data_IF_594406431400
#
_entry.id   IF_594406431400
#
_cell.length_a   1.000
_cell.length_b   1.000
_cell.length_c   1.000
_cell.angle_alpha   90.00
_cell.angle_beta   90.00
_cell.angle_gamma   90.00
#
_symmetry.space_group_name_H-M   'P 1'
#
loop_
_entity.id
_entity.type
_entity.pdbx_description
1 polymer ?
#
# COMPACT_ATOMS: atom_id res chain seq x y z
N UNK A 1 13.60 12.69 66.12
CA UNK A 1 14.79 12.61 65.01
C UNK A 1 13.89 11.89 64.13
N UNK A 2 13.69 12.87 63.25
CA UNK A 2 12.81 12.61 62.22
C UNK A 2 13.36 11.35 60.70
N UNK A 3 13.28 10.38 61.34
CA UNK A 3 13.08 9.15 60.04
C UNK A 3 11.75 9.39 59.19
N UNK A 4 11.87 10.90 58.22
CA UNK A 4 11.10 10.08 56.74
C UNK A 4 12.26 10.56 55.61
N UNK A 5 12.95 9.84 55.41
CA UNK A 5 13.35 9.71 54.15
C UNK A 5 12.57 9.12 53.20
N UNK A 6 11.27 9.84 52.70
CA UNK A 6 10.96 9.94 51.66
C UNK A 6 11.38 8.87 50.77
N UNK A 7 10.78 6.94 50.74
CA UNK A 7 10.40 6.70 49.48
C UNK A 7 10.16 7.25 47.77
N UNK A 8 11.14 7.64 47.69
CA UNK A 8 10.62 8.52 46.70
C UNK A 8 10.01 7.38 45.61
N UNK A 9 8.43 6.82 45.66
CA UNK A 9 7.99 6.07 44.79
C UNK A 9 8.56 6.53 43.11
N UNK A 10 8.88 5.54 42.53
CA UNK A 10 8.87 5.77 40.87
C UNK A 10 7.68 5.85 40.28
N UNK A 11 7.54 7.03 39.86
CA UNK A 11 6.35 7.10 38.89
C UNK A 11 5.59 5.97 37.81
N UNK A 12 4.60 4.81 38.37
CA UNK A 12 3.79 4.35 37.69
C UNK A 12 4.50 4.42 35.97
N UNK A 13 4.22 5.79 35.35
CA UNK A 13 4.09 5.65 34.09
C UNK A 13 5.16 5.46 33.77
N UNK A 14 6.13 5.51 34.82
CA UNK A 14 8.09 5.39 34.07
C UNK A 14 8.10 4.07 33.60
N UNK A 15 7.26 3.03 34.70
CA UNK A 15 7.42 1.29 34.90
C UNK A 15 6.75 1.18 33.60
N UNK A 16 5.63 1.72 33.19
CA UNK A 16 4.84 1.38 31.85
C UNK A 16 5.61 1.49 30.63
N UNK A 17 6.31 2.75 30.51
CA UNK A 17 6.75 3.03 29.17
C UNK A 17 8.40 1.83 29.47
N UNK A 18 8.97 1.38 30.39
CA UNK A 18 9.95 0.45 30.66
C UNK A 18 9.50 -0.69 30.15
N UNK A 19 8.43 -1.30 30.81
CA UNK A 19 8.21 -2.18 30.20
C UNK A 19 7.52 -2.13 28.34
N UNK A 20 7.03 -1.35 28.05
CA UNK A 20 6.42 -0.95 26.53
C UNK A 20 8.25 -0.78 25.62
N UNK A 21 9.60 -0.28 26.35
CA UNK A 21 10.37 -0.34 25.71
C UNK A 21 10.82 -1.81 25.10
N UNK A 22 11.02 -2.49 26.89
CA UNK A 22 11.73 -4.13 26.94
C UNK A 22 10.78 -4.86 25.38
N UNK A 23 9.10 -4.53 25.45
CA UNK A 23 8.46 -5.45 24.31
C UNK A 23 8.97 -5.01 23.08
N UNK A 24 9.31 -4.16 22.76
CA UNK A 24 9.63 -3.57 21.67
C UNK A 24 10.58 -3.49 21.47
N UNK A 25 11.74 -3.82 22.05
CA UNK A 25 12.98 -3.98 21.64
C UNK A 25 13.38 -5.86 21.54
N UNK A 26 12.02 -6.50 21.79
CA UNK A 26 12.17 -8.37 21.81
C UNK A 26 11.57 -8.38 20.66
N UNK A 27 10.55 -7.35 20.47
CA UNK A 27 9.79 -7.42 18.76
C UNK A 27 10.47 -7.02 17.95
N UNK A 28 11.44 -6.05 17.88
CA UNK A 28 12.56 -5.57 16.89
C UNK A 28 13.16 -6.51 16.40
N UNK A 29 13.92 -7.41 17.66
CA UNK A 29 15.07 -8.77 17.36
C UNK A 29 14.43 -9.52 16.77
N UNK A 30 12.79 -9.95 17.00
CA UNK A 30 12.07 -11.15 16.53
C UNK A 30 11.91 -11.06 14.70
N UNK A 31 11.57 -9.55 14.44
CA UNK A 31 11.28 -9.23 13.24
C UNK A 31 12.42 -8.89 12.50
N UNK A 32 13.37 -8.47 13.41
CA UNK A 32 14.60 -8.29 12.06
C UNK A 32 15.40 -9.57 11.78
N UNK A 33 15.41 -10.64 12.68
CA UNK A 33 15.54 -12.14 12.70
C UNK A 33 14.19 -12.93 11.15
N UNK A 34 13.07 -12.55 11.55
CA UNK A 34 12.51 -13.29 10.28
C UNK A 34 12.41 -12.38 9.08
N UNK A 35 12.84 -10.97 8.89
CA UNK A 35 13.15 -10.56 7.55
C UNK A 35 14.42 -11.09 6.55
N UNK A 36 15.46 -11.37 7.63
CA UNK A 36 16.54 -11.84 7.43
C UNK A 36 16.11 -13.11 6.96
N UNK A 37 15.74 -14.19 7.53
CA UNK A 37 15.39 -14.57 7.22
C UNK A 37 14.64 -15.26 5.85
N UNK A 38 13.75 -14.83 5.82
CA UNK A 38 12.65 -14.28 4.24
C UNK A 38 13.49 -14.17 2.96
N UNK A 39 14.37 -12.81 3.98
CA UNK A 39 15.71 -12.62 2.60
C UNK A 39 15.84 -13.76 2.05
N UNK A 40 16.26 -14.32 2.90
CA UNK A 40 17.43 -15.31 2.58
C UNK A 40 16.75 -16.56 1.89
N UNK A 41 15.48 -17.14 2.16
CA UNK A 41 14.42 -17.84 1.35
C UNK A 41 14.19 -17.24 0.15
N UNK A 42 14.14 -15.85 -0.16
CA UNK A 42 13.62 -15.25 -1.41
C UNK A 42 14.92 -15.43 -2.46
N UNK A 43 16.58 -15.29 -1.86
CA UNK A 43 17.80 -15.47 -2.32
C UNK A 43 17.67 -17.01 -3.09
N UNK A 44 17.37 -17.67 -2.02
CA UNK A 44 17.73 -19.17 -2.50
C UNK A 44 16.32 -19.79 -3.13
N UNK A 45 15.22 -19.41 -3.23
CA UNK A 45 14.12 -19.68 -4.11
C UNK A 45 14.77 -18.87 -5.73
N UNK A 46 14.88 -17.86 -5.67
CA UNK A 46 15.48 -17.19 -6.72
C UNK A 46 16.79 -17.80 -7.53
N UNK A 47 17.45 -18.40 -7.07
CA UNK A 47 19.02 -19.03 -7.43
C UNK A 47 18.12 -20.59 -8.00
N UNK A 48 17.42 -21.49 -6.80
CA UNK A 48 16.54 -22.36 -7.39
C UNK A 48 15.54 -22.58 -8.72
N UNK A 49 14.91 -21.76 -8.90
CA UNK A 49 14.17 -21.72 -9.73
C UNK A 49 14.66 -20.98 -11.09
N UNK A 50 16.31 -19.96 -11.13
CA UNK A 50 16.66 -19.76 -11.96
C UNK A 50 17.45 -20.74 -12.45
N UNK A 51 18.15 -21.95 -12.16
CA UNK A 51 18.88 -23.04 -12.57
C UNK A 51 17.52 -24.12 -12.96
N UNK A 52 16.31 -24.14 -12.25
CA UNK A 52 15.43 -25.18 -12.75
C UNK A 52 15.10 -25.03 -14.09
N UNK A 53 14.61 -23.47 -14.56
CA UNK A 53 14.17 -23.17 -15.53
C UNK A 53 15.32 -22.76 -16.89
N UNK A 54 16.76 -22.84 -16.02
CA UNK A 54 17.85 -22.36 -16.94
C UNK A 54 17.54 -24.52 -18.06
N UNK A 55 17.88 -25.48 -17.04
CA UNK A 55 17.48 -26.41 -17.75
C UNK A 55 16.22 -26.74 -18.52
N UNK A 56 15.03 -26.28 -17.82
CA UNK A 56 14.14 -26.76 -19.22
C UNK A 56 14.02 -25.85 -20.12
N UNK A 57 14.51 -24.52 -20.43
CA UNK A 57 15.24 -23.68 -21.38
C UNK A 57 16.12 -24.40 -22.33
N UNK A 58 16.81 -24.94 -22.03
CA UNK A 58 18.37 -25.78 -22.76
C UNK A 58 17.18 -26.46 -23.32
N UNK A 59 16.98 -27.63 -22.85
CA UNK A 59 15.98 -28.97 -23.61
C UNK A 59 14.74 -28.26 -24.44
N UNK A 60 14.05 -27.38 -24.22
CA UNK A 60 12.70 -27.15 -24.76
C UNK A 60 13.08 -25.77 -25.51
N UNK A 61 14.20 -24.94 -25.65
CA UNK A 61 14.16 -23.23 -25.93
C UNK A 61 13.63 -23.05 -27.47
N UNK A 62 13.49 -23.65 -28.61
CA UNK A 62 12.53 -23.36 -29.90
C UNK A 62 11.43 -23.42 -29.48
N UNK A 63 11.00 -24.45 -28.73
CA UNK A 63 9.25 -24.57 -28.55
C UNK A 63 8.81 -23.12 -27.59
N UNK A 64 10.01 -23.03 -26.48
CA UNK A 64 9.60 -22.10 -25.41
C UNK A 64 9.77 -20.39 -26.41
N UNK A 65 10.69 -20.38 -27.26
CA UNK A 65 10.27 -18.78 -28.24
C UNK A 65 9.40 -18.62 -29.19
N UNK A 66 8.98 -20.21 -29.38
CA UNK A 66 7.89 -20.09 -30.44
C UNK A 66 6.69 -19.96 -29.84
N UNK A 67 6.61 -20.34 -28.71
CA UNK A 67 5.39 -20.33 -27.99
C UNK A 67 4.92 -19.09 -27.24
N UNK A 68 6.00 -18.26 -27.18
CA UNK A 68 6.06 -16.76 -26.08
C UNK A 68 4.95 -15.84 -26.71
N UNK A 69 4.68 -15.42 -27.78
CA UNK A 69 3.81 -14.69 -28.13
C UNK A 69 2.49 -15.01 -27.72
N UNK A 70 1.96 -15.84 -27.62
CA UNK A 70 0.93 -17.03 -26.92
C UNK A 70 0.84 -16.80 -25.63
N UNK A 71 1.59 -16.57 -24.78
CA UNK A 71 1.62 -16.50 -23.15
C UNK A 71 1.56 -15.41 -23.21
N UNK A 72 2.41 -14.30 -23.74
CA UNK A 72 1.96 -12.84 -23.19
C UNK A 72 0.95 -12.49 -23.96
N UNK A 73 -0.11 -12.87 -25.08
CA UNK A 73 -1.30 -12.54 -25.68
C UNK A 73 -2.04 -12.90 -24.64
N UNK A 74 -2.04 -14.06 -23.61
CA UNK A 74 -2.72 -14.47 -23.00
C UNK A 74 -2.64 -13.67 -21.54
N UNK A 75 -1.31 -13.69 -21.23
CA UNK A 75 -1.48 -12.58 -19.72
C UNK A 75 -2.04 -11.01 -20.09
N UNK A 76 -2.01 -10.55 -21.68
CA UNK A 76 -2.55 -9.29 -21.76
C UNK A 76 -3.98 -9.29 -21.73
N UNK A 77 -4.88 -10.84 -22.41
CA UNK A 77 -5.95 -11.11 -22.18
C UNK A 77 -6.99 -11.13 -20.69
N UNK A 78 -5.79 -11.83 -20.07
CA UNK A 78 -6.32 -11.66 -18.63
C UNK A 78 -6.19 -10.29 -17.94
N UNK A 79 -5.43 -9.72 -18.06
CA UNK A 79 -5.64 -7.83 -17.65
C UNK A 79 -6.51 -7.10 -18.14
N UNK A 80 -6.50 -7.25 -19.21
CA UNK A 80 -7.70 -6.57 -20.35
C UNK A 80 -9.16 -7.21 -19.84
N UNK A 81 -9.39 -8.32 -19.13
CA UNK A 81 -10.43 -9.04 -18.70
C UNK A 81 -11.00 -8.23 -17.28
N UNK A 82 -10.13 -8.39 -16.20
CA UNK A 82 -10.35 -7.71 -15.21
C UNK A 82 -10.38 -6.14 -15.21
N UNK A 83 -9.32 -5.84 -16.41
CA UNK A 83 -9.98 -4.16 -16.27
C UNK A 83 -11.32 -4.12 -16.67
N UNK A 84 -11.87 -4.61 -17.48
CA UNK A 84 -13.49 -4.69 -17.84
C UNK A 84 -14.24 -5.47 -16.58
N UNK A 85 -13.91 -5.91 -16.45
CA UNK A 85 -14.83 -6.23 -14.96
C UNK A 85 -15.01 -5.39 -13.84
N UNK A 86 -13.57 -4.80 -14.02
CA UNK A 86 -13.75 -3.62 -12.81
C UNK A 86 -14.28 -2.22 -13.46
N UNK A 87 -14.09 -2.14 -14.68
CA UNK A 87 -15.01 -0.86 -15.51
C UNK A 87 -16.62 -1.49 -15.65
N UNK A 88 -16.58 -2.58 -15.49
CA UNK A 88 -18.14 -2.97 -15.41
C UNK A 88 -19.41 -2.52 -14.23
N UNK A 89 -18.21 -3.25 -13.08
CA UNK A 89 -18.35 -2.91 -11.49
C UNK A 89 -18.75 -1.14 -11.06
N UNK A 90 -17.95 -0.51 -11.70
CA UNK A 90 -17.90 1.02 -12.11
C UNK A 90 -19.39 1.63 -12.21
N UNK A 91 -19.36 1.37 -14.12
CA UNK A 91 -20.71 1.32 -14.63
C UNK A 91 -21.76 0.76 -13.87
N UNK A 92 -21.87 -0.30 -13.08
CA UNK A 92 -22.91 -0.49 -12.36
C UNK A 92 -23.10 0.74 -11.09
N UNK A 93 -22.00 0.71 -10.61
CA UNK A 93 -22.66 1.97 -9.04
C UNK A 93 -22.55 3.08 -9.61
N UNK A 94 -21.92 3.63 -10.42
CA UNK A 94 -22.78 5.05 -11.01
C UNK A 94 -24.22 4.95 -11.37
N UNK A 95 -24.68 3.63 -12.34
CA UNK A 95 -26.52 3.48 -12.47
C UNK A 95 -27.01 3.40 -11.63
N UNK A 96 -26.67 2.81 -10.76
CA UNK A 96 -27.27 2.56 -9.03
C UNK A 96 -27.67 3.80 -8.72
N UNK A 97 -26.07 4.84 -8.05
CA UNK A 97 -27.03 6.09 -7.86
C UNK A 97 -27.21 7.33 -9.03
N UNK A 98 -27.33 7.28 -10.21
CA UNK A 98 -28.53 8.02 -10.66
C UNK A 98 -29.82 7.41 -10.83
N UNK A 99 -30.09 5.65 -10.67
CA UNK A 99 -31.38 5.71 -10.05
C UNK A 99 -31.43 5.91 -9.05
N UNK A 100 -30.86 5.84 -7.78
CA UNK A 100 -31.65 6.89 -6.15
C UNK A 100 -31.48 7.90 -6.49
N UNK A 101 -30.92 8.74 -7.57
CA UNK A 101 -31.16 10.57 -7.44
C UNK A 101 -32.19 10.51 -8.10
N UNK A 102 -32.90 10.05 -8.83
CA UNK A 102 -34.20 10.19 -9.88
C UNK A 102 -35.45 9.48 -9.12
N UNK A 103 -34.95 8.44 -8.00
CA UNK A 103 -35.75 8.08 -7.39
C UNK A 103 -36.50 8.92 -6.03
N UNK A 104 -34.63 9.96 -5.80
CA UNK A 104 -35.35 10.99 -4.98
C UNK A 104 -36.03 12.44 -5.38
N UNK A 105 -36.11 12.53 -6.72
CA UNK A 105 -36.70 13.48 -7.64
C UNK A 105 -37.75 13.32 -7.13
N UNK A 106 -38.49 12.07 -8.34
CA UNK A 106 -39.94 11.18 -7.86
C UNK A 106 -40.60 11.34 -6.99
N UNK A 107 -39.95 10.67 -5.27
CA UNK A 107 -40.54 10.92 -4.23
C UNK A 107 -41.04 12.12 -3.35
N UNK A 108 -39.74 12.92 -3.98
CA UNK A 108 -40.15 14.67 -3.94
C UNK A 108 -41.55 15.27 -4.29
N UNK A 109 -41.13 14.94 -5.63
CA UNK A 109 -42.24 15.17 -6.37
C UNK A 109 -43.78 14.53 -6.07
N UNK A 110 -43.85 13.47 -5.78
CA UNK A 110 -45.13 12.98 -5.49
C UNK A 110 -45.35 13.18 -3.86
N UNK A 111 -44.54 13.26 -2.78
CA UNK A 111 -44.90 14.61 -1.38
C UNK A 111 -45.07 15.46 -1.61
N UNK A 112 -44.82 16.36 -3.09
CA UNK A 112 -45.21 17.66 -3.35
C UNK A 112 -46.87 17.57 -3.38
N UNK A 113 -46.88 16.51 -4.82
CA UNK A 113 -48.27 16.65 -4.94
C UNK A 113 -49.36 16.14 -3.67
N UNK A 114 -49.16 14.92 -3.17
CA UNK A 114 -49.68 14.57 -2.32
C UNK A 114 -50.20 15.76 -1.02
N UNK A 115 -49.70 16.91 -0.91
CA UNK A 115 -49.97 17.59 0.16
C UNK A 115 -49.89 18.94 -0.32
N UNK A 116 -50.44 19.47 -1.65
CA UNK A 116 -50.43 20.21 -2.01
C UNK A 116 -51.33 21.60 -1.74
N UNK A 117 -52.33 21.17 -0.69
CA UNK A 117 -53.39 22.24 0.38
C UNK A 117 -52.52 22.62 1.54
N UNK A 118 -51.43 22.07 1.83
CA UNK A 118 -50.56 22.22 2.77
C UNK A 118 -49.31 22.75 2.74
N UNK A 119 -48.53 22.15 1.64
CA UNK A 119 -47.08 23.11 1.01
C UNK A 119 -47.26 24.12 0.18
N UNK A 120 -46.88 25.58 0.76
CA UNK A 120 -46.27 26.28 -0.09
C UNK A 120 -45.51 26.38 -1.10
N UNK A 121 -44.99 26.41 -2.28
CA UNK A 121 -44.14 26.02 -3.24
C UNK A 121 -42.64 27.61 -2.61
N UNK A 122 -42.40 27.22 -1.88
CA UNK A 122 -41.36 28.40 -1.42
C UNK A 122 -39.97 28.34 -1.89
N UNK A 123 -39.41 29.47 -1.25
CA UNK A 123 -37.68 29.56 -2.16
C UNK A 123 -36.93 28.39 -1.18
N UNK A 124 -37.06 28.12 -0.37
CA UNK A 124 -36.70 26.15 0.10
C UNK A 124 -36.95 25.54 -0.62
N UNK A 125 -38.08 24.92 -0.69
CA UNK A 125 -38.35 23.87 -1.90
C UNK A 125 -37.60 24.04 -3.29
N UNK A 126 -38.00 25.45 -3.81
CA UNK A 126 -37.42 25.47 -5.34
C UNK A 126 -35.67 24.93 -5.13
N UNK A 127 -35.19 25.83 -4.06
CA UNK A 127 -33.46 25.60 -4.14
C UNK A 127 -33.05 24.16 -3.74
N UNK A 128 -34.23 23.07 -2.98
CA UNK A 128 -34.41 21.64 -2.86
C UNK A 128 -34.25 20.77 -4.08
N UNK A 129 -34.98 21.33 -5.23
CA UNK A 129 -35.71 20.70 -6.64
C UNK A 129 -34.28 21.42 -7.34
N UNK A 130 -33.84 22.53 -7.48
CA UNK A 130 -32.55 22.67 -7.89
C UNK A 130 -31.41 22.01 -7.60
N UNK A 131 -31.11 21.15 -6.50
CA UNK A 131 -30.40 20.94 -5.87
C UNK A 131 -30.19 19.45 -6.23
N UNK A 132 -31.60 18.62 -6.40
CA UNK A 132 -31.54 17.29 -6.96
C UNK A 132 -31.72 17.25 -8.14
N UNK A 133 -32.16 18.30 -8.67
CA UNK A 133 -31.52 18.11 -10.55
C UNK A 133 -30.32 18.02 -11.15
N UNK A 134 -29.69 18.80 -10.49
CA UNK A 134 -27.91 19.20 -10.32
C UNK A 134 -27.63 17.79 -10.36
N UNK A 135 -27.65 17.47 -8.99
CA UNK A 135 -27.48 15.65 -8.57
C UNK A 135 -27.98 15.22 -9.25
N UNK A 136 -29.10 14.64 -10.01
CA UNK A 136 -29.25 13.46 -11.20
C UNK A 136 -28.55 13.95 -12.65
N UNK A 137 -28.10 15.17 -12.92
CA UNK A 137 -27.12 15.48 -14.34
C UNK A 137 -25.97 15.26 -14.10
N UNK A 138 -25.38 15.55 -12.73
CA UNK A 138 -24.09 15.02 -12.33
C UNK A 138 -24.01 13.69 -12.43
N UNK A 139 -24.93 12.52 -11.58
CA UNK A 139 -25.48 11.30 -11.74
C UNK A 139 -25.52 10.89 -13.45
N UNK A 140 -25.89 11.24 -13.53
CA UNK A 140 -26.28 10.78 -15.31
C UNK A 140 -24.62 11.17 -16.22
N UNK A 141 -24.01 12.34 -15.92
CA UNK A 141 -22.80 12.06 -16.50
C UNK A 141 -21.50 11.24 -15.84
N UNK A 142 -21.64 11.07 -14.57
CA UNK A 142 -20.77 9.73 -14.16
C UNK A 142 -21.24 8.65 -15.02
N UNK A 143 -22.72 8.54 -15.06
CA UNK A 143 -23.03 7.02 -15.54
C UNK A 143 -22.61 7.24 -16.99
N UNK A 144 -22.49 8.36 -17.83
CA UNK A 144 -22.07 7.96 -19.00
C UNK A 144 -21.16 7.76 -19.58
N UNK A 145 -20.21 8.62 -18.36
CA UNK A 145 -18.47 8.23 -19.02
C UNK A 145 -18.27 7.13 -18.26
N UNK A 146 -18.63 6.44 -17.66
CA UNK A 146 -18.10 4.88 -16.98
C UNK A 146 -18.64 3.77 -17.88
N UNK A 147 -20.44 4.54 -18.31
CA UNK A 147 -20.53 3.35 -19.79
C UNK A 147 -19.69 3.43 -20.73
N UNK A 148 -18.67 4.36 -21.48
CA UNK A 148 -18.25 4.48 -22.13
C UNK A 148 -16.72 4.25 -21.80
N UNK A 149 -16.24 4.17 -20.73
CA UNK A 149 -14.84 3.33 -20.55
C UNK A 149 -15.03 1.81 -20.21
N UNK A 150 -16.17 1.14 -19.76
CA UNK A 150 -16.45 0.08 -19.96
C UNK A 150 -16.73 -0.67 -21.70
N UNK A 151 -17.25 0.20 -22.21
CA UNK A 151 -17.43 -0.32 -23.60
C UNK A 151 -16.11 -0.46 -24.37
N UNK A 152 -15.14 0.53 -23.80
CA UNK A 152 -14.01 1.06 -24.26
C UNK A 152 -13.24 -0.26 -23.99
N UNK A 153 -13.31 -0.90 -22.51
CA UNK A 153 -12.37 -1.86 -22.29
C UNK A 153 -12.75 -3.35 -22.59
N UNK A 154 -14.43 -3.46 -22.86
CA UNK A 154 -15.16 -4.45 -23.51
C UNK A 154 -14.36 -4.69 -24.96
N UNK A 155 -13.92 -3.88 -25.53
CA UNK A 155 -13.64 -4.41 -26.83
C UNK A 155 -12.50 -3.85 -26.93
N UNK A 156 -11.35 -3.98 -26.34
CA UNK A 156 -9.80 -3.77 -25.83
C UNK A 156 -9.85 -5.46 -25.40
N UNK A 157 -10.96 -6.25 -24.30
CA UNK A 157 -10.96 -7.40 -24.27
C UNK A 157 -10.82 -8.85 -25.44
N UNK A 158 -12.18 -8.13 -25.78
CA UNK A 158 -12.63 -8.96 -27.02
C UNK A 158 -11.51 -8.93 -28.21
N UNK A 159 -10.50 -8.09 -28.25
CA UNK A 159 -9.61 -8.34 -29.41
C UNK A 159 -8.41 -8.84 -29.26
N UNK A 160 -8.16 -8.91 -27.74
CA UNK A 160 -7.24 -9.71 -27.04
C UNK A 160 -7.17 -11.14 -27.00
N UNK A 161 -8.90 -11.69 -26.52
CA UNK A 161 -9.19 -12.60 -26.91
C UNK A 161 -9.39 -13.62 -28.16
N UNK A 162 -9.69 -12.73 -29.06
CA UNK A 162 -9.53 -13.23 -30.71
C UNK A 162 -8.03 -13.43 -30.90
N UNK A 163 -6.79 -12.33 -30.37
CA UNK A 163 -5.81 -12.47 -30.46
C UNK A 163 -4.95 -13.77 -29.66
N UNK A 164 -5.45 -14.55 -28.79
CA UNK A 164 -4.95 -15.18 -27.57
C UNK A 164 -5.64 -16.47 -28.79
N UNK A 165 -6.73 -16.56 -29.78
CA UNK A 165 -7.33 -17.85 -29.94
C UNK A 165 -6.44 -18.47 -31.67
N UNK A 166 -6.37 -16.78 -32.12
CA UNK A 166 -5.79 -17.08 -32.91
C UNK A 166 -3.80 -17.41 -32.88
N UNK A 167 -3.71 -17.46 -31.86
CA UNK A 167 -2.14 -17.72 -31.20
C UNK A 167 -2.30 -19.47 -31.17
N UNK A 168 -3.38 -19.77 -30.90
CA UNK A 168 -3.40 -20.83 -29.92
C UNK A 168 -3.82 -22.02 -31.36
N UNK A 169 -4.41 -21.50 -31.90
CA UNK A 169 -4.68 -22.28 -33.70
C UNK A 169 -3.17 -22.47 -34.74
N UNK A 170 -2.46 -21.58 -34.15
CA UNK A 170 -1.32 -21.45 -35.50
C UNK A 170 -0.14 -21.72 -34.43
N UNK A 171 -0.33 -22.28 -32.70
CA UNK A 171 0.92 -22.51 -32.33
C UNK A 171 0.78 -23.50 -31.37
N UNK A 172 -0.17 -24.38 -31.38
CA UNK A 172 -0.69 -25.66 -30.75
C UNK A 172 0.59 -26.75 -30.29
N UNK A 173 1.43 -26.83 -31.59
CA UNK A 173 2.42 -27.85 -31.13
C UNK A 173 3.61 -27.48 -29.91
N UNK A 174 3.78 -26.29 -29.79
CA UNK A 174 4.96 -25.32 -29.48
C UNK A 174 4.60 -25.32 -28.06
N UNK A 175 3.42 -24.75 -27.81
CA UNK A 175 2.13 -24.38 -26.80
C UNK A 175 2.40 -25.82 -26.00
N UNK A 176 2.17 -26.56 -26.35
CA UNK A 176 2.01 -28.53 -26.02
C UNK A 176 3.12 -28.79 -25.44
N UNK A 177 4.96 -28.42 -25.62
CA UNK A 177 6.04 -28.83 -25.84
C UNK A 177 6.61 -28.19 -24.83
N UNK A 178 6.40 -26.94 -25.07
CA UNK A 178 6.73 -25.76 -23.80
C UNK A 178 6.08 -25.16 -22.61
N UNK A 179 4.78 -26.17 -22.49
CA UNK A 179 3.79 -25.98 -21.38
C UNK A 179 4.37 -26.11 -20.10
N UNK A 180 5.22 -27.14 -19.82
CA UNK A 180 5.81 -27.46 -18.41
C UNK A 180 6.87 -26.12 -18.15
N UNK A 181 7.52 -25.72 -18.91
CA UNK A 181 8.34 -24.36 -18.96
C UNK A 181 7.78 -23.54 -18.10
N UNK A 182 5.98 -23.12 -18.66
CA UNK A 182 5.59 -22.08 -18.63
C UNK A 182 4.77 -22.18 -17.01
N UNK A 183 4.27 -23.16 -16.43
CA UNK A 183 4.20 -23.53 -15.57
C UNK A 183 4.91 -23.74 -14.46
N UNK A 184 6.29 -24.24 -14.40
CA UNK A 184 6.74 -23.47 -13.32
C UNK A 184 7.58 -22.64 -13.24
N UNK A 185 7.89 -21.71 -14.33
CA UNK A 185 8.04 -20.32 -14.25
C UNK A 185 6.52 -19.49 -13.53
N UNK A 186 5.50 -19.83 -13.54
CA UNK A 186 4.61 -18.99 -13.05
C UNK A 186 4.45 -19.46 -11.38
N UNK A 187 4.88 -21.16 -11.55
CA UNK A 187 5.20 -21.35 -9.68
C UNK A 187 6.27 -20.55 -8.95
N UNK A 188 6.82 -20.66 -9.78
CA UNK A 188 8.26 -20.58 -9.20
C UNK A 188 7.92 -18.32 -8.94
N UNK A 189 7.46 -17.71 -10.20
CA UNK A 189 6.82 -16.50 -9.76
C UNK A 189 5.96 -16.17 -8.66
N UNK A 190 4.93 -16.92 -8.48
CA UNK A 190 4.33 -16.98 -7.53
C UNK A 190 4.88 -17.03 -6.02
N UNK A 191 5.88 -18.16 -5.81
CA UNK A 191 6.62 -18.49 -4.47
C UNK A 191 7.34 -17.21 -4.20
N UNK A 192 7.58 -16.77 -5.11
CA UNK A 192 8.70 -15.61 -4.97
C UNK A 192 8.03 -14.29 -4.56
N UNK A 193 6.99 -13.97 -5.39
CA UNK A 193 5.93 -12.83 -5.21
C UNK A 193 5.24 -12.76 -3.66
N UNK A 194 4.99 -14.06 -3.22
CA UNK A 194 4.60 -14.63 -1.47
C UNK A 194 5.30 -14.16 -0.62
N UNK A 195 6.79 -14.94 -1.01
CA UNK A 195 8.29 -14.51 -0.25
C UNK A 195 8.52 -13.01 -0.07
N UNK A 196 8.03 -12.26 -1.28
CA UNK A 196 8.48 -10.77 -1.54
C UNK A 196 7.47 -10.28 -0.58
N UNK A 197 6.09 -10.34 -1.18
CA UNK A 197 5.19 -9.79 -0.20
C UNK A 197 5.36 -9.71 1.42
N UNK A 198 5.97 -11.26 2.12
CA UNK A 198 6.53 -11.08 3.39
C UNK A 198 7.42 -10.52 3.62
N UNK A 199 8.67 -10.45 2.81
CA UNK A 199 9.41 -9.19 3.02
C UNK A 199 8.93 -7.82 3.47
N UNK A 200 8.09 -7.36 2.39
CA UNK A 200 7.60 -5.74 2.53
C UNK A 200 6.52 -5.91 4.38
N UNK A 201 6.10 -7.06 4.26
CA UNK A 201 4.82 -6.84 5.84
C UNK A 201 6.02 -6.83 6.42
N UNK A 202 7.28 -7.63 6.88
CA UNK A 202 8.10 -7.84 8.08
C UNK A 202 8.77 -5.94 8.23
N UNK A 203 8.89 -5.69 6.86
CA UNK A 203 9.81 -4.38 6.91
C UNK A 203 8.73 -3.32 7.67
N UNK A 204 7.81 -3.07 6.77
CA UNK A 204 6.77 -2.64 7.48
C UNK A 204 6.52 -2.69 9.17
N UNK A 205 6.58 -3.99 9.42
CA UNK A 205 6.37 -4.14 10.90
C UNK A 205 7.74 -3.58 11.97
N UNK A 206 8.88 -4.35 11.12
CA UNK A 206 10.48 -3.59 11.75
C UNK A 206 10.18 -2.20 12.14
N UNK A 207 9.74 -1.37 10.82
CA UNK A 207 9.83 0.41 11.10
C UNK A 207 8.78 0.77 12.07
N UNK A 208 7.32 0.04 12.14
CA UNK A 208 6.14 0.33 13.15
C UNK A 208 7.23 0.16 14.70
N UNK A 209 7.68 -1.12 14.97
CA UNK A 209 8.25 -1.07 16.07
C UNK A 209 9.07 -0.37 16.62
N UNK A 210 9.94 -0.10 15.74
CA UNK A 210 11.30 1.03 16.18
C UNK A 210 10.55 2.39 16.27
N UNK A 211 9.57 2.59 15.44
CA UNK A 211 8.46 3.78 15.66
C UNK A 211 7.75 3.52 17.21
N UNK A 212 7.19 2.82 17.55
CA UNK A 212 6.52 2.62 18.98
C UNK A 212 7.72 2.88 20.05
N UNK A 213 8.96 2.24 20.15
CA UNK A 213 10.34 2.60 20.49
C UNK A 213 10.61 3.62 20.78
N UNK A 214 10.68 4.48 19.58
CA UNK A 214 11.15 5.96 19.48
C UNK A 214 9.76 6.60 20.54
N UNK A 215 8.64 6.49 20.05
CA UNK A 215 7.61 7.12 21.20
C UNK A 215 7.58 6.82 22.16
N UNK A 216 8.00 5.59 22.88
CA UNK A 216 8.13 5.48 24.16
C UNK A 216 9.40 6.12 24.66
N UNK A 217 11.06 6.17 24.23
CA UNK A 217 11.54 6.99 24.84
C UNK A 217 11.36 8.42 25.00
N UNK A 218 10.81 8.83 23.83
CA UNK A 218 10.20 10.43 24.22
C UNK A 218 9.32 10.52 24.89
N UNK A 219 8.01 9.40 25.36
CA UNK A 219 7.63 9.45 26.61
C UNK A 219 8.01 9.75 27.80
N UNK A 220 9.17 8.69 27.86
CA UNK A 220 9.54 8.58 29.47
C UNK A 220 10.82 10.06 29.27
N UNK A 221 11.28 10.77 28.52
CA UNK A 221 11.32 12.04 28.24
C UNK A 221 10.86 12.71 28.96
N UNK A 222 9.99 13.16 28.20
CA UNK A 222 8.47 13.74 28.94
C UNK A 222 7.73 13.52 29.96
N UNK A 223 8.01 12.42 30.33
CA UNK A 223 7.72 12.27 32.11
C UNK A 223 8.52 12.70 33.15
N UNK A 224 10.33 12.57 32.53
CA UNK A 224 11.09 12.79 33.37
C UNK A 224 11.18 14.19 33.50
N UNK A 225 10.95 14.98 32.32
CA UNK A 225 11.17 16.63 32.14
C UNK A 225 9.72 17.39 33.49
N UNK A 226 8.45 16.67 33.22
CA UNK A 226 7.86 16.63 33.94
C UNK A 226 7.88 16.95 35.65
N UNK A 227 8.63 15.43 35.71
CA UNK A 227 9.11 15.49 37.32
C UNK A 227 10.12 16.41 37.70
N UNK A 228 10.85 16.74 37.01
CA UNK A 228 12.18 17.74 37.34
C UNK A 228 11.12 19.20 37.34
N UNK A 229 10.08 19.81 37.05
CA UNK A 229 9.77 20.95 36.39
C UNK A 229 9.04 20.41 38.00
N UNK A 230 8.33 20.02 38.59
CA UNK A 230 7.54 19.36 39.73
C UNK A 230 8.32 19.93 40.78
N UNK A 231 9.45 19.36 40.73
CA UNK A 231 10.59 19.43 41.90
C UNK A 231 11.59 20.48 41.60
N UNK A 232 11.46 21.31 41.04
CA UNK A 232 11.85 22.85 40.79
C UNK A 232 10.67 24.23 41.46
N UNK A 233 9.16 23.81 41.11
CA UNK A 233 8.40 24.41 41.11
C UNK A 233 8.20 24.36 43.36
N UNK A 234 8.54 22.87 43.37
CA UNK A 234 8.39 22.76 44.81
C UNK A 234 9.74 23.25 45.65
N UNK A 235 10.42 24.00 45.14
CA UNK A 235 11.66 24.09 45.79
C UNK A 235 11.16 25.70 46.22
N UNK A 236 10.85 26.42 47.83
CA UNK A 236 10.51 27.41 48.34
C UNK A 236 11.49 28.40 47.68
N UNK A 237 10.85 29.63 47.49
CA UNK A 237 11.07 30.67 47.00
C UNK A 237 12.54 31.15 47.76
N UNK A 238 13.62 31.00 47.57
CA UNK A 238 15.21 31.86 47.96
C UNK A 238 14.85 33.16 48.48
N UNK A 239 14.81 33.27 49.99
CA UNK A 239 14.84 34.48 50.48
C UNK A 239 15.90 35.43 50.04
N UNK A 240 15.44 36.79 49.92
CA UNK A 240 16.81 37.61 49.44
C UNK A 240 17.39 37.70 50.66
N UNK A 241 18.76 36.69 50.97
CA UNK A 241 19.57 36.76 52.21
C UNK A 241 21.13 36.09 51.89
N UNK A 242 21.46 38.02 51.92
CA UNK A 242 22.80 38.30 51.98
C UNK A 242 24.25 37.43 52.13
N UNK A 243 25.19 37.44 51.53
CA UNK A 243 26.61 37.46 52.19
C UNK A 243 27.53 36.45 51.88
N UNK A 244 27.94 35.81 50.94
CA UNK A 244 29.09 35.30 50.88
C UNK A 244 30.16 35.65 49.62
N UNK A 245 30.49 37.06 49.05
CA UNK A 245 31.04 36.92 47.56
C UNK A 245 32.94 36.09 48.56
N UNK A 246 32.79 34.53 47.94
CA UNK A 246 34.20 34.19 47.66
C UNK A 246 34.60 34.25 46.36
N UNK A 247 34.90 35.02 45.56
CA UNK A 247 35.94 35.14 44.36
C UNK A 247 36.77 33.92 44.64
N UNK A 248 36.92 32.77 43.47
CA UNK A 248 37.46 31.28 43.34
C UNK A 248 38.40 32.58 42.10
N UNK A 249 39.90 32.59 42.63
CA UNK A 249 40.56 33.08 41.71
C UNK A 249 40.75 32.46 40.48
N UNK A 250 41.06 32.66 39.64
CA UNK A 250 41.97 32.61 38.08
C UNK A 250 42.93 31.41 38.71
N UNK A 251 43.33 30.30 37.93
CA UNK A 251 44.00 29.92 36.75
C UNK A 251 44.01 28.38 36.73
N UNK A 252 44.51 27.75 35.84
CA UNK A 252 44.13 27.13 35.07
C UNK A 252 44.20 25.27 35.55
N UNK A 253 43.75 24.60 35.16
CA UNK A 253 43.76 22.90 35.26
C UNK A 253 42.53 21.91 34.33
N UNK A 254 42.74 21.26 33.91
CA UNK A 254 41.86 20.72 33.08
C UNK A 254 41.29 19.50 33.90
N UNK A 255 39.77 19.22 34.32
CA UNK A 255 39.42 17.73 34.08
C UNK A 255 37.94 18.29 33.63
N UNK A 256 37.37 16.96 32.85
CA UNK A 256 36.09 16.87 32.51
C UNK A 256 35.24 17.11 33.03
N UNK A 257 34.20 18.02 32.83
CA UNK A 257 32.91 18.12 32.89
C UNK A 257 32.13 16.56 33.32
N UNK A 258 31.22 16.87 34.61
CA UNK A 258 30.33 15.43 34.53
C UNK A 258 29.30 15.62 32.98
N UNK A 259 29.69 15.05 32.18
CA UNK A 259 28.04 15.06 31.38
C UNK A 259 27.01 14.65 31.80
N UNK A 260 26.48 15.67 31.99
CA UNK A 260 25.00 15.90 32.20
C UNK A 260 24.42 14.36 31.69
N UNK A 261 23.56 14.37 32.77
CA UNK A 261 23.05 12.94 32.01
C UNK A 261 22.15 12.87 30.80
N UNK A 262 20.87 14.71 30.83
CA UNK A 262 20.39 14.73 29.67
C UNK A 262 21.25 14.74 28.29
N UNK A 263 22.77 15.43 28.31
CA UNK A 263 22.94 15.62 26.93
C UNK A 263 23.73 14.15 27.11
N UNK A 264 24.47 12.89 27.69
CA UNK A 264 24.38 11.96 27.16
C UNK A 264 23.46 11.30 26.65
N UNK A 265 22.09 11.41 27.22
CA UNK A 265 20.64 10.53 26.79
C UNK A 265 20.33 11.48 25.00
N UNK A 266 20.53 13.04 24.95
CA UNK A 266 20.29 13.35 23.46
C UNK A 266 21.83 13.15 22.75
N UNK A 267 22.93 12.54 23.14
CA UNK A 267 23.55 11.90 22.56
C UNK A 267 23.69 10.74 21.92
N UNK A 268 22.77 9.62 22.89
CA UNK A 268 22.62 8.60 22.34
C UNK A 268 21.37 8.32 21.54
N UNK A 269 20.34 8.86 22.24
CA UNK A 269 19.06 9.38 21.31
C UNK A 269 19.78 9.26 19.17
N UNK A 270 20.28 10.90 19.19
CA UNK A 270 20.74 11.00 18.28
C UNK A 270 21.55 10.22 17.60
N UNK A 271 22.57 9.60 17.96
CA UNK A 271 23.72 8.17 17.60
C UNK A 271 22.34 7.19 17.42
N UNK A 272 20.95 7.23 18.23
CA UNK A 272 20.37 6.14 17.78
C UNK A 272 19.23 6.39 16.41
N UNK A 273 18.86 7.69 15.92
CA UNK A 273 18.50 8.09 15.33
C UNK A 273 19.04 7.99 13.94
N UNK A 274 20.46 8.28 14.41
CA UNK A 274 21.48 8.25 12.93
C UNK A 274 21.32 6.95 12.73
N UNK A 275 21.99 5.63 13.41
CA UNK A 275 21.63 4.65 13.07
C UNK A 275 20.47 4.08 12.49
N UNK A 276 19.15 4.82 12.81
CA UNK A 276 18.14 4.72 11.95
C UNK A 276 18.07 5.24 10.28
N UNK A 277 18.62 6.17 10.72
CA UNK A 277 18.06 6.94 9.35
C UNK A 277 19.32 6.18 8.07
N UNK A 278 20.60 5.62 8.83
CA UNK A 278 21.77 5.03 8.27
C UNK A 278 20.92 3.42 7.78
N UNK A 279 20.50 2.73 8.45
CA UNK A 279 19.53 1.90 8.42
C UNK A 279 18.29 1.56 6.85
N UNK A 280 18.05 2.84 7.55
CA UNK A 280 16.22 2.79 6.35
C UNK A 280 17.11 3.24 4.73
N UNK A 281 17.90 3.77 4.55
CA UNK A 281 18.72 4.54 3.81
C UNK A 281 19.31 3.16 2.89
N UNK A 282 19.97 2.44 3.12
CA UNK A 282 20.11 1.22 3.32
C UNK A 282 19.31 0.20 2.34
N UNK A 283 18.31 0.45 3.35
CA UNK A 283 17.26 -0.54 3.13
C UNK A 283 16.00 -0.13 1.63
N UNK A 284 16.29 1.23 1.27
CA UNK A 284 15.70 1.96 0.21
C UNK A 284 16.56 1.90 -0.92
N UNK A 285 17.90 1.51 -0.82
CA UNK A 285 18.56 1.45 -2.23
C UNK A 285 18.59 -0.08 -2.63
N UNK A 286 17.28 -0.60 -3.08
CA UNK A 286 17.02 -1.28 -4.24
C UNK A 286 17.76 -0.67 -5.64
N UNK A 287 18.20 -0.63 -6.17
CA UNK A 287 18.50 -0.05 -7.73
C UNK A 287 17.12 -0.51 -8.11
N UNK A 288 16.14 0.61 -8.07
CA UNK A 288 15.59 0.82 -8.77
C UNK A 288 15.91 1.29 -10.70
N UNK A 289 15.59 0.44 -11.58
CA UNK A 289 16.39 1.21 -12.79
C UNK A 289 15.55 2.45 -13.24
N UNK A 290 16.27 3.41 -13.21
CA UNK A 290 16.16 4.31 -14.17
C UNK A 290 17.32 4.96 -14.75
N UNK A 291 17.22 3.73 -15.86
CA UNK A 291 18.43 3.86 -17.02
C UNK A 291 18.01 5.61 -17.64
N UNK A 292 18.95 6.57 -17.81
CA UNK A 292 19.26 7.90 -18.40
C UNK A 292 19.32 7.54 -19.89
N UNK A 293 19.09 8.25 -20.73
CA UNK A 293 18.78 7.45 -22.38
C UNK A 293 20.60 8.19 -23.13
N UNK A 294 20.85 6.85 -23.44
CA UNK A 294 22.06 7.05 -24.63
C UNK A 294 22.25 7.11 -25.50
N UNK A 295 21.87 8.71 -25.84
CA UNK A 295 22.37 8.65 -27.69
C UNK A 295 23.13 8.61 -28.34
N UNK A 296 23.58 7.80 -29.25
CA UNK A 296 24.50 7.09 -29.98
C UNK A 296 25.66 8.67 -30.19
N UNK A 297 26.74 8.02 -30.29
CA UNK A 297 28.56 8.90 -30.53
C UNK A 297 29.56 8.43 -30.59
N UNK A 298 29.84 7.54 -31.45
CA UNK A 298 31.54 7.06 -31.83
C UNK A 298 32.31 8.10 -31.40
N UNK A 299 33.85 7.94 -30.75
CA UNK A 299 34.78 8.43 -31.04
C UNK A 299 36.65 8.41 -30.34
N UNK A 300 36.93 6.99 -30.90
CA UNK A 300 38.41 7.58 -31.01
C UNK A 300 39.44 7.99 -29.78
N UNK A 301 39.98 7.27 -29.59
CA UNK A 301 42.00 7.28 -28.81
C UNK A 301 42.32 6.87 -28.04
N UNK A 302 43.72 5.90 -28.40
CA UNK A 302 44.82 5.93 -28.49
C UNK A 302 45.53 5.14 -26.50
N UNK A 303 45.74 3.92 -26.41
CA UNK A 303 47.10 3.59 -25.59
C UNK A 303 47.27 4.36 -24.10
N UNK A 304 48.09 3.57 -23.33
CA UNK A 304 48.95 2.85 -23.27
C UNK A 304 49.88 2.28 -22.24
N UNK A 305 50.22 0.88 -21.48
CA UNK A 305 50.69 1.01 -20.77
C UNK A 305 50.20 0.83 -19.14
N UNK A 306 50.37 -0.41 -18.48
CA UNK A 306 51.61 -1.90 -18.28
C UNK A 306 51.31 -2.04 -16.84
N UNK A 307 51.86 -3.46 -16.85
CA UNK A 307 52.28 -4.58 -15.46
C UNK A 307 50.88 -5.22 -14.65
N UNK A 308 51.40 -6.46 -14.23
CA UNK A 308 50.85 -7.39 -13.75
C UNK A 308 51.68 -7.34 -12.42
N UNK A 309 51.85 -7.84 -11.46
CA UNK A 309 50.95 -9.68 -11.46
C UNK A 309 50.20 -9.76 -9.82
N UNK A 310 49.15 -10.70 -9.75
CA UNK A 310 49.10 -11.87 -9.04
C UNK A 310 47.99 -12.43 -8.67
N UNK A 311 47.64 -13.52 -9.02
CA UNK A 311 46.67 -14.80 -8.09
C UNK A 311 44.97 -14.37 -7.60
N UNK A 312 44.59 -14.69 -8.27
CA UNK A 312 43.28 -15.06 -7.87
C UNK A 312 41.78 -15.90 -9.15
N UNK A 313 42.29 -17.36 -9.18
CA UNK A 313 41.64 -18.12 -9.81
C UNK A 313 40.01 -17.60 -9.66
N UNK A 314 39.20 -16.93 -11.25
CA UNK A 314 37.56 -17.19 -10.17
C UNK A 314 37.78 -18.00 -11.87
N UNK A 315 36.92 -18.73 -11.78
CA UNK A 315 36.49 -19.61 -13.71
C UNK A 315 35.24 -18.22 -13.86
N UNK A 316 35.48 -17.53 -15.00
CA UNK A 316 34.50 -16.87 -15.17
C UNK A 316 33.68 -18.23 -16.53
N UNK A 317 32.21 -18.36 -16.08
CA UNK A 317 31.53 -19.03 -16.97
C UNK A 317 30.75 -17.60 -17.81
N UNK A 318 29.94 -18.21 -19.28
CA UNK A 318 30.06 -16.98 -19.94
C UNK A 318 28.52 -16.18 -19.51
N UNK A 319 28.71 -14.88 -19.06
CA UNK A 319 28.20 -14.02 -18.62
C UNK A 319 26.98 -14.37 -19.76
N UNK A 320 27.01 -13.96 -20.68
CA UNK A 320 25.45 -13.58 -21.95
C UNK A 320 24.48 -14.62 -21.73
N UNK A 321 24.23 -15.59 -21.16
CA UNK A 321 22.93 -15.65 -21.05
C UNK A 321 22.18 -16.21 -19.61
N UNK A 322 23.13 -15.64 -18.71
CA UNK A 322 22.63 -15.37 -17.13
C UNK A 322 21.89 -14.32 -17.31
N UNK A 323 22.06 -13.30 -17.86
CA UNK A 323 21.49 -11.98 -18.20
C UNK A 323 19.72 -11.95 -18.63
N UNK A 324 19.69 -12.64 -19.44
CA UNK A 324 18.33 -13.26 -20.40
C UNK A 324 17.33 -13.64 -19.17
N UNK A 325 17.77 -14.67 -18.98
CA UNK A 325 17.29 -15.88 -17.64
C UNK A 325 16.26 -15.40 -16.45
N UNK A 326 17.92 -14.42 -15.69
CA UNK A 326 17.63 -13.48 -14.96
C UNK A 326 16.35 -12.37 -14.77
N UNK A 327 16.74 -11.53 -16.08
CA UNK A 327 15.75 -10.87 -16.54
C UNK A 327 14.17 -11.29 -16.97
N UNK A 328 14.28 -12.73 -17.32
CA UNK A 328 12.39 -12.84 -17.68
C UNK A 328 11.90 -13.75 -16.41
N UNK A 329 12.82 -14.24 -15.19
CA UNK A 329 12.26 -14.00 -13.97
C UNK A 329 11.55 -12.89 -13.28
N UNK A 330 12.85 -11.93 -13.20
CA UNK A 330 12.18 -10.37 -12.53
C UNK A 330 11.65 -9.72 -13.33
N UNK A 331 11.48 -9.66 -14.52
CA UNK A 331 10.06 -8.99 -15.35
C UNK A 331 8.63 -9.23 -14.90
N UNK A 332 8.17 -10.21 -14.55
CA UNK A 332 7.46 -10.71 -13.79
C UNK A 332 6.64 -10.51 -12.70
N UNK A 333 8.31 -9.97 -11.80
CA UNK A 333 8.19 -9.14 -10.26
C UNK A 333 7.62 -8.02 -10.47
N UNK A 334 7.22 -7.37 -11.75
CA UNK A 334 7.20 -5.95 -12.05
C UNK A 334 5.96 -6.02 -12.37
N UNK A 335 4.61 -5.48 -11.57
CA UNK A 335 2.93 -5.18 -12.24
C UNK A 335 2.35 -6.51 -11.55
N UNK A 336 2.24 -6.07 -9.75
CA UNK A 336 0.81 -6.44 -9.40
C UNK A 336 1.13 -5.59 -8.36
N UNK A 337 0.82 -3.99 -8.24
CA UNK A 337 0.61 -3.22 -7.14
C UNK A 337 -0.85 -3.58 -6.41
N UNK A 338 -0.97 -4.03 -5.45
CA UNK A 338 -2.47 -4.30 -4.66
C UNK A 338 -3.27 -3.09 -5.14
N UNK A 339 -4.34 -3.45 -5.45
CA UNK A 339 -5.88 -2.71 -5.19
C UNK A 339 -5.05 -1.87 -4.52
N UNK A 340 -5.34 -0.18 -4.23
CA UNK A 340 -5.14 0.38 -2.92
C UNK A 340 -6.61 1.01 -3.08
N UNK A 341 -7.46 -0.17 -2.14
CA UNK A 341 -8.79 0.34 -1.55
C UNK A 341 -8.38 2.06 -0.63
N UNK A 342 -7.54 2.98 -1.34
CA UNK A 342 -8.08 4.24 -0.81
C UNK A 342 -8.48 5.22 -1.53
N UNK A 343 -9.61 5.23 -2.23
CA UNK A 343 -10.38 6.27 -2.89
C UNK A 343 -11.85 6.06 -1.49
N UNK A 344 -11.42 6.47 -0.67
CA UNK A 344 -12.52 6.73 0.27
C UNK A 344 -12.38 8.64 -0.07
N UNK A 345 -13.00 8.92 -0.67
CA UNK A 345 -13.71 10.18 -0.94
C UNK A 345 -14.64 10.66 0.49
N UNK A 346 -13.85 11.75 1.25
CA UNK A 346 -14.62 12.02 2.27
C UNK A 346 -16.12 13.11 1.88
N UNK A 347 -16.75 12.17 1.49
CA UNK A 347 -17.98 12.72 2.06
C UNK A 347 -18.41 13.37 3.35
N UNK A 348 -18.65 14.18 3.66
CA UNK A 348 -18.88 14.94 4.97
C UNK A 348 -19.99 14.39 5.60
N UNK A 349 -19.93 14.10 6.71
CA UNK A 349 -21.55 13.10 7.59
C UNK A 349 -22.81 14.63 7.48
N UNK A 350 -23.35 14.79 6.50
CA UNK A 350 -24.77 16.07 6.85
C UNK A 350 -26.01 15.11 7.08
N UNK A 351 -26.18 14.53 8.44
CA UNK A 351 -27.39 14.24 8.86
C UNK A 351 -28.16 13.05 9.15
N UNK A 352 -27.75 12.42 10.58
CA UNK A 352 -28.30 11.60 11.55
C UNK A 352 -28.50 12.23 12.54
N UNK A 353 -29.69 12.11 12.86
CA UNK A 353 -29.95 12.23 14.52
C UNK A 353 -30.58 13.92 14.70
N UNK A 354 -32.07 14.01 14.76
CA UNK A 354 -32.84 14.56 15.65
C UNK A 354 -33.86 14.17 15.52
N UNK A 355 -34.35 12.85 16.41
CA UNK A 355 -36.21 12.90 17.06
C UNK A 355 -35.76 12.42 18.05
N UNK A 356 -35.67 12.61 19.15
CA UNK A 356 -35.58 11.54 20.31
C UNK A 356 -37.26 11.86 20.69
N UNK A 357 -37.87 10.75 20.85
CA UNK A 357 -39.10 10.58 21.97
C UNK A 357 -40.42 11.53 21.63
N UNK A 358 -41.60 10.66 21.64
CA UNK A 358 -42.51 9.93 22.62
C UNK A 358 -43.72 9.42 22.27
N UNK A 359 -44.38 8.64 22.61
CA UNK A 359 -44.98 7.58 22.97
C UNK A 359 -45.37 6.21 21.87
N UNK A 360 -45.11 5.34 22.97
CA UNK A 360 -45.80 3.89 22.29
C UNK A 360 -47.15 4.06 22.79
N UNK A 361 -47.87 3.32 22.29
CA UNK A 361 -48.36 1.72 22.52
C UNK A 361 -48.34 0.82 21.76
N UNK A 362 -47.66 -0.60 21.93
CA UNK A 362 -48.12 -1.84 21.56
C UNK A 362 -49.66 -2.24 20.08
N UNK A 363 -48.85 -3.19 19.93
CA UNK A 363 -49.51 -4.27 19.14
C UNK A 363 -48.33 -5.25 18.32
N UNK A 364 -49.29 -6.57 18.59
CA UNK A 364 -48.83 -7.81 18.40
C UNK A 364 -48.14 -8.19 17.01
N UNK A 365 -47.00 -9.42 17.38
CA UNK A 365 -46.41 -9.84 15.87
C UNK A 365 -47.23 -10.61 15.20
N UNK A 366 -46.64 -10.33 13.67
CA UNK A 366 -47.66 -11.54 12.40
C UNK A 366 -46.17 -11.67 11.35
N UNK A 367 -45.41 -12.63 11.33
CA UNK A 367 -44.85 -13.34 10.79
C UNK A 367 -45.23 -13.47 8.91
N UNK A 368 -45.00 -13.52 8.39
CA UNK A 368 -44.22 -14.81 7.55
C UNK A 368 -42.97 -15.03 6.72
N UNK A 369 -42.43 -16.22 6.35
CA UNK A 369 -41.37 -15.97 5.75
C UNK A 369 -41.18 -16.35 3.98
N UNK A 370 -39.93 -16.80 3.34
CA UNK A 370 -39.95 -16.83 2.11
C UNK A 370 -39.64 -16.06 1.09
N UNK A 371 -38.51 -15.39 0.93
CA UNK A 371 -37.89 -16.25 -0.60
C UNK A 371 -36.30 -15.25 -1.03
N UNK A 372 -35.48 -16.49 -0.53
CA UNK A 372 -34.05 -16.02 -1.27
C UNK A 372 -33.93 -16.48 -2.83
N UNK A 373 -33.96 -14.44 -3.35
CA UNK A 373 -33.62 -14.81 -4.72
C UNK A 373 -31.96 -14.65 -4.77
N UNK A 374 -31.85 -15.68 -6.36
CA UNK A 374 -30.47 -16.31 -7.26
C UNK A 374 -29.48 -15.19 -7.38
N UNK A 375 -27.99 -15.14 -7.55
CA UNK A 375 -27.54 -13.85 -8.59
C UNK A 375 -28.17 -13.66 -9.62
N UNK A 376 -27.87 -12.04 -9.85
CA UNK A 376 -27.88 -12.04 -11.30
C UNK A 376 -27.50 -12.84 -12.47
N UNK A 377 -27.58 -13.11 -13.40
CA UNK A 377 -27.12 -14.06 -14.86
C UNK A 377 -26.42 -12.96 -15.44
N UNK A 378 -25.01 -13.65 -16.24
CA UNK A 378 -24.28 -12.96 -17.00
C UNK A 378 -24.88 -12.90 -18.44
N UNK A 379 -24.93 -11.57 -18.32
CA UNK A 379 -25.45 -11.41 -20.42
C UNK A 379 -24.55 -11.79 -21.17
N UNK A 380 -25.05 -12.83 -22.16
CA UNK A 380 -24.37 -13.24 -23.21
C UNK A 380 -24.61 -12.13 -24.35
N UNK A 381 -23.76 -12.66 -25.52
CA UNK A 381 -23.10 -11.74 -26.33
C UNK A 381 -24.49 -11.35 -27.68
N UNK A 382 -25.73 -12.20 -27.46
CA UNK A 382 -26.45 -12.03 -28.33
C UNK A 382 -27.67 -11.00 -28.57
N UNK A 383 -27.76 -10.35 -27.83
CA UNK A 383 -28.95 -9.36 -27.36
C UNK A 383 -28.26 -7.72 -27.58
N UNK A 384 -27.93 -7.64 -29.15
CA UNK A 384 -28.41 -6.29 -29.92
C UNK A 384 -28.81 -6.64 -31.37
N UNK A 385 -30.54 -6.55 -31.09
CA UNK A 385 -31.51 -6.20 -32.19
C UNK A 385 -31.05 -5.06 -32.94
N UNK A 386 -30.39 -5.58 -34.40
CA UNK A 386 -29.77 -4.80 -35.41
C UNK A 386 -31.09 -3.63 -35.76
N UNK A 387 -31.39 -2.69 -35.17
CA UNK A 387 -32.50 -1.48 -35.35
C UNK A 387 -32.10 -0.51 -37.03
N UNK A 388 -32.84 -1.44 -37.80
CA UNK A 388 -32.47 -0.62 -39.23
C UNK A 388 -33.44 0.50 -39.44
N UNK A 389 -32.36 1.43 -39.42
CA UNK A 389 -33.39 2.44 -39.65
C UNK A 389 -33.34 3.30 -41.66
N UNK A 390 -34.49 2.97 -41.78
CA UNK A 390 -34.72 3.18 -43.32
C UNK A 390 -35.82 2.81 -43.73
N UNK A 391 -36.31 3.48 -43.15
CA UNK A 391 -37.99 3.48 -44.16
C UNK A 391 -38.79 5.05 -43.96
N UNK A 392 -39.08 5.96 -44.66
CA UNK A 392 -40.04 6.95 -45.52
C UNK A 392 -40.28 7.48 -44.32
#
# INVERSE_FOLDING_TARGET
MADDAGEETLDPRVQIQLEKLNTCTDEINRLEVELDDANSAFRATLSDSSHKLRILAKKLGKSIEAARPYYEAKEYAQKAQLECQRAAVQYQRASEVHQAAKETISLAEQRFLSNQTQWEFDNAWQEMLNHATMKVMEAEAMRLESEREHRRRAASFTEAEHKVHSLERRLKKDIAKSRLYFEKKAAFQQKLQEIKNQVEVLRKAVIQSKQAYTDALHSLEQISTEIHERRKAHLPAREPGVGAEHKPSSMPGGDAKPDDPAELHSRVLEASMNLLRQTTSRLLDIPGGDGPPFSKAESESYGSLGSSPSNGSTLSLPTDLFKTTMCDVLSGLSLQEPPSLADEEEESPILRASLTSSARPHMTPVSPAIRASAPPRICSPDDFEEVDLNAD
#
